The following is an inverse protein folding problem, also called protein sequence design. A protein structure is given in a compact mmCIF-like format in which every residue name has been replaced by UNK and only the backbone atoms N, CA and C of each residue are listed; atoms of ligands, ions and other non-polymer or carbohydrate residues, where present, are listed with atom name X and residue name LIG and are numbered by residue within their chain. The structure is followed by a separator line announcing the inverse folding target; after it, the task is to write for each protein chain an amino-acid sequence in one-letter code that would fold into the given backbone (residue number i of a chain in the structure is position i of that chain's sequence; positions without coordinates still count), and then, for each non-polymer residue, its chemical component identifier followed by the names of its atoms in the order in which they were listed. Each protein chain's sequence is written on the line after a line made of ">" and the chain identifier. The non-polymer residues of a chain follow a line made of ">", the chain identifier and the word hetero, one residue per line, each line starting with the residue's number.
data_IF_006063110099
#
_entry.id   IF_006063110099
#
_cell.length_a   1.000
_cell.length_b   1.000
_cell.length_c   1.000
_cell.angle_alpha   90.00
_cell.angle_beta   90.00
_cell.angle_gamma   90.00
#
_symmetry.space_group_name_H-M   'P 1'
#
loop_
_entity.id
_entity.type
_entity.pdbx_description
1 polymer ?
#
# COMPACT_ATOMS: atom_id res chain seq x y z
N UNK A 1 1.47 11.08 8.78
CA UNK A 1 2.03 9.60 9.19
C UNK A 1 3.60 9.39 8.63
N UNK A 2 3.46 9.88 7.28
CA UNK A 2 5.18 9.96 6.27
C UNK A 2 6.32 10.00 6.84
N UNK A 3 6.47 10.83 8.05
CA UNK A 3 7.77 11.02 9.32
C UNK A 3 8.08 10.10 9.99
N UNK A 4 7.12 9.09 10.05
CA UNK A 4 7.06 8.27 11.18
C UNK A 4 8.68 7.54 11.49
N UNK A 5 9.00 6.95 10.76
CA UNK A 5 9.89 6.41 10.44
C UNK A 5 11.30 6.67 10.77
N UNK A 6 11.67 8.36 9.99
CA UNK A 6 12.75 9.05 10.27
C UNK A 6 12.61 9.66 11.93
N UNK A 7 10.98 10.19 12.45
CA UNK A 7 10.90 10.29 14.13
C UNK A 7 11.47 8.94 14.95
N UNK A 8 11.39 7.72 14.54
CA UNK A 8 11.48 6.34 15.13
C UNK A 8 13.19 6.58 15.29
N UNK A 9 13.96 6.90 13.80
CA UNK A 9 15.41 6.58 13.71
C UNK A 9 15.97 8.00 14.86
N UNK A 10 15.62 8.91 14.20
CA UNK A 10 16.31 10.24 15.23
C UNK A 10 15.68 9.75 16.87
N UNK A 11 14.74 8.93 17.21
CA UNK A 11 14.61 9.02 18.79
C UNK A 11 15.83 7.62 19.74
N UNK A 12 15.68 6.80 18.79
CA UNK A 12 16.29 5.48 18.92
C UNK A 12 18.12 4.92 18.36
N UNK A 13 18.07 5.75 17.14
CA UNK A 13 19.68 5.70 16.58
C UNK A 13 19.55 4.63 15.39
N UNK A 14 18.05 3.74 15.30
CA UNK A 14 17.99 2.10 14.90
C UNK A 14 16.48 2.90 14.42
N UNK A 15 16.94 1.67 13.09
CA UNK A 15 15.20 1.30 12.50
C UNK A 15 14.08 0.90 13.38
N UNK A 16 12.83 1.36 12.47
CA UNK A 16 11.85 0.96 13.23
C UNK A 16 11.04 -0.74 12.82
N UNK A 17 12.66 -1.54 13.04
CA UNK A 17 12.69 -2.89 12.75
C UNK A 17 11.38 -3.84 13.32
N UNK A 18 11.02 -4.06 14.83
CA UNK A 18 9.94 -4.46 15.21
C UNK A 18 8.36 -3.93 14.95
N UNK A 19 8.24 -2.77 14.59
CA UNK A 19 6.91 -2.71 14.44
C UNK A 19 7.08 -2.30 12.79
N UNK A 20 8.00 -2.81 12.24
CA UNK A 20 8.25 -3.20 10.42
C UNK A 20 7.58 -4.95 10.72
N UNK A 21 8.59 -5.44 10.97
CA UNK A 21 8.01 -7.05 11.80
C UNK A 21 6.66 -7.12 12.05
N UNK A 22 6.29 -6.62 12.89
CA UNK A 22 4.18 -6.66 13.44
C UNK A 22 3.84 -6.58 12.03
N UNK A 23 3.97 -4.98 11.76
CA UNK A 23 3.51 -4.82 10.06
C UNK A 23 3.03 -6.05 9.38
N UNK A 24 4.09 -6.88 9.23
CA UNK A 24 4.41 -8.25 8.38
C UNK A 24 3.34 -9.05 8.64
N UNK A 25 3.76 -9.32 10.20
CA UNK A 25 2.68 -10.22 10.61
C UNK A 25 1.39 -10.24 10.39
N UNK A 26 0.69 -8.75 10.53
CA UNK A 26 -0.51 -8.33 10.71
C UNK A 26 -1.20 -8.53 9.28
N UNK A 27 0.17 -8.09 7.76
CA UNK A 27 -0.24 -7.97 7.20
C UNK A 27 -0.70 -9.78 6.24
N UNK A 28 -0.02 -10.76 6.54
CA UNK A 28 0.12 -11.79 6.26
C UNK A 28 -1.40 -12.38 6.92
N UNK A 29 -1.03 -12.26 8.41
CA UNK A 29 -2.21 -12.90 9.14
C UNK A 29 -3.43 -12.57 8.29
N UNK A 30 -4.12 -11.19 8.37
CA UNK A 30 -5.38 -11.03 7.79
C UNK A 30 -5.71 -11.12 6.40
N UNK A 31 -4.21 -11.24 5.67
CA UNK A 31 -5.04 -12.10 4.00
C UNK A 31 -5.57 -13.24 4.56
N UNK A 32 -4.40 -14.00 5.13
CA UNK A 32 -4.59 -15.40 4.81
C UNK A 32 -5.76 -15.71 5.99
N UNK A 33 -5.96 -15.33 6.89
CA UNK A 33 -7.18 -15.78 8.01
C UNK A 33 -8.20 -14.79 8.04
N UNK A 34 -8.09 -13.88 7.04
CA UNK A 34 -9.36 -12.93 6.76
C UNK A 34 -9.52 -11.59 7.78
N UNK A 35 -9.86 -10.68 7.21
CA UNK A 35 -10.28 -9.57 8.24
C UNK A 35 -11.78 -9.15 8.52
N UNK A 36 -12.45 -10.33 8.62
CA UNK A 36 -13.68 -10.15 8.96
C UNK A 36 -15.21 -8.74 8.78
N UNK A 37 -14.63 -8.45 7.45
CA UNK A 37 -15.13 -7.34 7.22
C UNK A 37 -14.60 -6.18 7.05
N UNK A 38 -13.62 -5.92 8.27
CA UNK A 38 -12.16 -4.70 8.45
C UNK A 38 -11.97 -4.67 7.30
N UNK A 39 -11.88 -3.73 7.15
CA UNK A 39 -10.93 -2.89 6.12
C UNK A 39 -9.60 -2.54 6.67
N UNK A 40 -8.35 -3.01 5.92
CA UNK A 40 -7.09 -3.25 5.95
C UNK A 40 -6.53 -2.72 4.69
N UNK A 41 -5.21 -1.86 4.89
CA UNK A 41 -4.22 -1.81 3.52
C UNK A 41 -3.74 -2.87 3.28
N UNK A 42 -3.68 -3.09 1.90
CA UNK A 42 -2.63 -4.12 1.30
C UNK A 42 -2.04 -3.38 -0.17
N UNK A 43 -0.46 -3.30 -0.37
CA UNK A 43 -0.22 -3.14 -1.48
C UNK A 43 -0.27 -4.12 -2.47
N UNK A 44 -1.52 -4.11 -3.41
CA UNK A 44 -1.68 -5.28 -4.42
C UNK A 44 -1.23 -4.67 -6.08
N UNK A 45 -1.40 -5.58 -6.92
CA UNK A 45 -0.95 -4.95 -8.37
C UNK A 45 -2.68 -4.46 -8.60
N UNK A 46 -2.94 -3.17 -9.19
CA UNK A 46 -4.05 -2.42 -9.62
C UNK A 46 -4.93 -2.94 -10.95
N UNK A 47 -5.65 -2.89 -10.77
CA UNK A 47 -6.54 -3.87 -12.05
C UNK A 47 -7.11 -2.53 -12.83
N UNK A 48 -6.85 -1.26 -12.52
CA UNK A 48 -6.97 -0.33 -12.92
C UNK A 48 -8.43 1.02 -12.32
N UNK A 49 -8.93 0.18 -10.82
CA UNK A 49 -9.60 0.99 -10.52
C UNK A 49 -9.05 2.38 -9.87
N UNK A 50 -9.51 3.34 -9.28
CA UNK A 50 -9.91 4.79 -9.03
C UNK A 50 -8.72 5.72 -9.90
N UNK A 51 -8.67 5.23 -10.97
CA UNK A 51 -7.71 5.59 -11.94
C UNK A 51 -5.84 5.32 -12.26
N UNK A 52 -6.09 4.43 -11.06
CA UNK A 52 -4.34 3.85 -11.01
C UNK A 52 -4.11 3.10 -12.30
N UNK A 53 -2.92 3.04 -13.14
CA UNK A 53 -2.64 2.00 -14.03
C UNK A 53 -2.89 0.46 -13.91
N UNK A 54 -2.88 -0.31 -14.43
CA UNK A 54 -3.05 -1.76 -14.23
C UNK A 54 -1.54 -2.32 -14.27
N UNK A 55 -1.24 -3.27 -13.46
CA UNK A 55 0.10 -3.52 -12.95
C UNK A 55 0.64 -3.07 -11.66
N UNK A 56 0.61 -1.95 -11.86
CA UNK A 56 1.30 -0.80 -10.54
C UNK A 56 0.74 -1.44 -9.35
N UNK A 57 1.80 -1.76 -8.47
CA UNK A 57 1.93 -2.23 -7.03
C UNK A 57 1.43 -0.50 -6.56
N UNK A 58 0.23 -0.87 -6.04
CA UNK A 58 -0.50 0.01 -5.16
C UNK A 58 -1.43 -0.16 -3.94
N UNK A 59 -1.09 1.18 -2.70
CA UNK A 59 -1.81 0.63 -1.46
C UNK A 59 -3.35 0.91 -1.67
N UNK A 60 -4.38 0.26 -1.73
CA UNK A 60 -5.55 0.01 -1.83
C UNK A 60 -6.25 0.10 -0.49
N UNK A 61 -7.61 -0.14 -0.12
CA UNK A 61 -8.69 -0.76 0.71
C UNK A 61 -9.01 -1.55 0.35
N UNK A 62 -8.70 -2.64 1.25
CA UNK A 62 -9.29 -4.16 0.66
C UNK A 62 -9.63 -5.04 1.86
N UNK A 63 -11.28 -5.95 2.08
CA UNK A 63 -11.43 -7.00 2.36
C UNK A 63 -10.64 -8.44 2.46
N UNK A 64 -10.18 -9.29 3.66
CA UNK A 64 -9.63 -9.85 3.13
C UNK A 64 -10.40 -11.42 3.30
N UNK A 65 -10.93 -12.45 3.06
CA UNK A 65 -11.20 -13.76 3.48
C UNK A 65 -11.05 -14.86 2.52
N UNK A 66 -10.64 -16.31 3.21
CA UNK A 66 -9.99 -17.28 2.64
C UNK A 66 -8.73 -17.45 2.12
N UNK A 67 -7.78 -16.60 1.93
CA UNK A 67 -6.26 -16.32 1.44
C UNK A 67 -7.04 -15.62 0.07
N UNK A 68 -7.74 -14.52 -0.49
CA UNK A 68 -8.37 -13.73 -0.61
C UNK A 68 -8.29 -12.19 -0.03
N UNK A 69 -8.21 -11.46 -1.08
CA UNK A 69 -8.44 -9.96 -0.75
C UNK A 69 -9.46 -9.33 -1.94
N UNK A 70 -10.01 -8.50 -1.54
CA UNK A 70 -11.41 -7.58 -2.39
C UNK A 70 -11.08 -6.50 -1.91
N UNK A 71 -10.71 -5.80 -3.50
CA UNK A 71 -10.84 -4.50 -3.22
C UNK A 71 -11.86 -3.67 -3.11
N UNK A 72 -11.88 -2.76 -1.80
CA UNK A 72 -13.45 -2.12 -1.91
C UNK A 72 -13.56 -0.87 -2.85
N UNK A 73 -14.65 -0.91 -3.40
CA UNK A 73 -15.16 0.24 -4.79
C UNK A 73 -16.29 0.69 -4.21
N UNK A 74 -16.43 1.75 -5.00
CA UNK A 74 -17.39 2.96 -4.86
C UNK A 74 -17.18 3.67 -3.62
N UNK A 75 -15.71 4.29 -3.49
CA UNK A 75 -15.29 5.28 -2.48
C UNK A 75 -15.32 6.59 -3.69
N UNK A 76 -15.63 7.97 -3.11
CA UNK A 76 -15.63 9.25 -3.94
C UNK A 76 -14.16 9.50 -3.37
N UNK A 77 -13.53 10.21 -4.00
CA UNK A 77 -12.36 10.46 -4.41
C UNK A 77 -12.36 11.90 -4.40
N UNK A 78 -12.52 12.77 -3.47
CA UNK A 78 -12.48 14.24 -3.57
C UNK A 78 -11.18 14.77 -4.15
N UNK A 79 -11.02 16.17 -4.51
CA UNK A 79 -10.16 16.81 -4.79
C UNK A 79 -8.44 16.98 -4.53
N UNK A 80 -8.97 16.69 -2.92
CA UNK A 80 -7.25 16.71 -2.03
C UNK A 80 -6.91 14.90 -1.90
N UNK A 81 -7.60 14.60 -1.49
CA UNK A 81 -7.08 12.67 -2.17
C UNK A 81 -6.56 12.48 -3.45
N UNK A 82 -7.22 13.37 -4.90
CA UNK A 82 -6.55 13.12 -5.57
C UNK A 82 -5.70 13.08 -5.83
N UNK A 83 -5.55 14.70 -5.28
CA UNK A 83 -3.50 15.31 -5.48
C UNK A 83 -2.93 14.41 -4.95
N UNK A 84 -3.32 13.85 -3.15
CA UNK A 84 -1.91 13.02 -2.38
C UNK A 84 -1.87 11.91 -3.62
N UNK A 85 -3.04 11.11 -3.93
CA UNK A 85 -2.98 9.76 -4.64
C UNK A 85 -1.84 9.86 -6.03
N UNK A 86 -2.32 11.18 -6.65
CA UNK A 86 -1.49 11.46 -7.86
C UNK A 86 0.09 11.93 -7.32
N UNK A 87 0.65 12.55 -6.63
CA UNK A 87 1.93 12.22 -5.96
C UNK A 87 2.38 11.09 -5.76
N UNK A 88 1.90 10.21 -5.55
CA UNK A 88 2.29 8.78 -4.83
C UNK A 88 2.52 8.07 -6.20
N UNK A 89 1.45 8.56 -6.91
CA UNK A 89 1.47 7.39 -7.97
C UNK A 89 2.71 7.59 -9.13
N UNK A 90 2.73 8.91 -9.06
CA UNK A 90 4.38 9.80 -10.14
C UNK A 90 5.24 9.08 -9.14
N UNK A 91 5.72 9.01 -8.26
CA UNK A 91 6.73 8.57 -7.47
C UNK A 91 6.61 6.83 -8.20
N UNK A 92 6.08 6.28 -7.92
CA UNK A 92 5.91 4.46 -8.08
C UNK A 92 6.14 4.66 -10.08
N UNK A 93 5.54 5.22 -10.74
CA UNK A 93 5.88 5.29 -11.90
C UNK A 93 7.27 5.43 -12.37
N UNK A 94 8.10 6.29 -11.52
CA UNK A 94 9.35 7.23 -11.48
C UNK A 94 10.24 5.75 -11.45
N UNK A 95 9.78 5.17 -10.21
CA UNK A 95 10.46 4.13 -9.52
C UNK A 95 10.15 3.07 -10.94
N UNK A 96 9.41 2.53 -11.18
CA UNK A 96 9.26 1.63 -12.30
C UNK A 96 10.14 2.06 -13.13
N UNK A 97 10.16 2.93 -13.92
CA UNK A 97 10.82 3.79 -14.93
C UNK A 97 12.60 3.45 -15.05
N UNK A 98 12.82 3.82 -13.49
CA UNK A 98 13.87 3.35 -13.38
C UNK A 98 14.85 2.07 -13.45
N UNK A 99 13.83 1.43 -12.87
CA UNK A 99 13.99 -0.60 -12.81
C UNK A 99 13.64 -1.36 -13.71
N UNK A 100 13.08 -0.31 -15.17
CA UNK A 100 12.57 -1.22 -16.49
C UNK A 100 13.31 -1.85 -16.69
N UNK A 101 14.74 -1.57 -17.74
CA UNK A 101 16.06 -1.92 -17.89
C UNK A 101 16.35 -3.39 -17.08
N UNK A 102 15.93 -4.10 -15.94
CA UNK A 102 16.25 -5.14 -14.95
C UNK A 102 14.98 -6.01 -15.59
N UNK A 103 13.97 -5.89 -16.63
CA UNK A 103 12.86 -6.95 -17.12
C UNK A 103 12.46 -7.28 -18.09
N UNK A 104 13.73 -6.95 -18.90
CA UNK A 104 13.42 -7.26 -20.28
C UNK A 104 12.72 -6.57 -21.45
#
# INVERSE_FOLDING_TARGET
>A
VGKRGAAIIEARGLSSAASAANAAIDHVRDWVLGTNGKWVTMGIPSGGDYEIPAEIIYGFPVTCANGEYTLVKGLEIDAFSRERMTLTLNELLEEQAGVKHLLG
#
